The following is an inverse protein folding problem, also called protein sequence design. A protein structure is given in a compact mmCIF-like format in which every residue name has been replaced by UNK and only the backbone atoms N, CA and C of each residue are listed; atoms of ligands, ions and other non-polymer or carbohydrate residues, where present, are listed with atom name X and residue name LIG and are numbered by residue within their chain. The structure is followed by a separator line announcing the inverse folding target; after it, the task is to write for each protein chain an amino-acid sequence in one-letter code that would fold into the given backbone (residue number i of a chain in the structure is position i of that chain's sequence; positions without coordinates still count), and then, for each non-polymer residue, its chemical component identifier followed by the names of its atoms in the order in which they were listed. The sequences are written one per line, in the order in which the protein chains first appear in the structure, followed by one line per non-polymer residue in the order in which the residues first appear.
data_IF_581685545568
#
_entry.id   IF_581685545568
#
_cell.length_a   1.000
_cell.length_b   1.000
_cell.length_c   1.000
_cell.angle_alpha   90.00
_cell.angle_beta   90.00
_cell.angle_gamma   90.00
#
_symmetry.space_group_name_H-M   'P 1'
#
loop_
_entity.id
_entity.type
_entity.pdbx_description
1 polymer ?
#
# COMPACT_ATOMS: atom_id res chain seq x y z
N UNK A 1 -14.79 -34.76 -6.16
CA UNK A 1 -13.80 -34.37 -5.62
C UNK A 1 -13.29 -32.84 -5.68
N UNK A 2 -13.26 -31.65 -5.13
CA UNK A 2 -13.13 -30.61 -5.45
C UNK A 2 -12.08 -30.83 -4.69
N UNK A 3 -10.71 -30.49 -5.16
CA UNK A 3 -8.95 -30.21 -4.78
C UNK A 3 -9.15 -28.64 -4.62
N UNK A 4 -8.73 -28.17 -3.03
CA UNK A 4 -8.84 -27.10 -2.70
C UNK A 4 -7.19 -26.95 -3.51
N UNK A 5 -7.10 -25.86 -3.87
CA UNK A 5 -5.21 -25.69 -4.42
C UNK A 5 -4.65 -24.82 -3.17
N UNK A 6 -5.63 -24.77 -2.47
CA UNK A 6 -4.59 -24.16 -0.71
C UNK A 6 -3.50 -25.55 -0.03
N UNK A 7 -4.24 -26.75 -0.58
CA UNK A 7 -3.53 -27.90 0.02
C UNK A 7 -2.11 -28.24 -0.63
N UNK A 8 -2.18 -27.76 -1.69
CA UNK A 8 -0.59 -28.29 -2.26
C UNK A 8 0.83 -26.86 -1.96
N UNK A 9 0.76 -26.29 -1.82
CA UNK A 9 1.82 -25.72 -1.28
C UNK A 9 1.80 -24.63 0.31
N UNK A 10 2.77 -25.40 0.13
CA UNK A 10 3.46 -24.92 2.13
C UNK A 10 3.76 -23.19 2.14
N UNK A 11 2.63 -22.44 2.83
CA UNK A 11 3.18 -21.12 2.34
C UNK A 11 3.02 -20.71 3.57
N UNK A 12 4.11 -19.95 3.89
CA UNK A 12 4.42 -18.87 5.03
C UNK A 12 4.29 -17.94 4.77
N UNK A 13 3.81 -17.15 6.21
CA UNK A 13 3.59 -15.61 6.12
C UNK A 13 3.63 -15.02 7.61
N UNK A 14 4.98 -13.87 7.22
CA UNK A 14 5.35 -12.92 8.25
C UNK A 14 4.21 -11.66 8.50
N UNK A 15 4.01 -11.25 9.76
CA UNK A 15 3.51 -10.43 10.15
C UNK A 15 4.54 -9.01 9.98
N UNK A 16 4.30 -7.94 9.88
CA UNK A 16 5.10 -6.74 10.40
C UNK A 16 4.61 -5.45 10.37
N UNK A 17 5.07 -4.43 10.88
CA UNK A 17 4.50 -3.37 11.91
C UNK A 17 5.82 -2.03 11.36
N UNK A 18 5.32 -1.46 10.53
CA UNK A 18 6.59 -0.40 9.93
C UNK A 18 5.68 0.98 10.49
N UNK A 19 6.19 1.89 10.88
CA UNK A 19 6.00 3.44 10.19
C UNK A 19 6.65 4.39 9.08
N UNK A 20 5.78 4.53 8.51
CA UNK A 20 6.25 5.57 7.41
C UNK A 20 5.61 6.99 7.44
N UNK A 21 7.24 7.92 7.72
CA UNK A 21 6.74 9.43 7.55
C UNK A 21 6.31 10.10 6.23
N UNK A 22 5.42 10.95 5.72
CA UNK A 22 5.58 11.16 4.86
C UNK A 22 4.44 12.49 4.65
N UNK A 23 5.00 13.58 3.60
CA UNK A 23 4.48 15.17 3.42
C UNK A 23 2.93 15.17 3.25
N UNK A 24 2.53 16.48 3.74
CA UNK A 24 1.03 16.71 3.39
C UNK A 24 0.79 16.92 2.04
N UNK A 25 2.18 17.22 0.91
CA UNK A 25 1.42 16.64 -0.24
C UNK A 25 1.38 15.19 -0.86
N UNK A 26 2.35 14.80 -0.24
CA UNK A 26 2.05 13.31 -0.18
C UNK A 26 0.76 12.22 0.22
N UNK A 27 0.29 13.21 1.53
CA UNK A 27 -1.45 12.85 1.45
C UNK A 27 -2.31 13.45 0.63
N UNK A 28 -2.24 14.64 -0.03
CA UNK A 28 -2.89 15.63 -0.59
C UNK A 28 -3.30 14.58 -1.78
N UNK A 29 -1.85 14.25 -2.26
CA UNK A 29 -2.03 13.23 -3.26
C UNK A 29 -3.23 12.05 -3.91
N UNK A 30 -2.56 11.39 -2.41
CA UNK A 30 -3.50 10.21 -2.11
C UNK A 30 -4.91 9.93 -1.98
N UNK A 31 -5.42 11.47 -1.39
CA UNK A 31 -7.02 11.83 -1.43
C UNK A 31 -7.33 12.04 -3.14
N UNK A 32 -6.45 12.97 -3.42
CA UNK A 32 -6.67 12.93 -4.72
C UNK A 32 -7.41 12.18 -5.45
N UNK A 33 -6.39 10.74 -5.56
CA UNK A 33 -6.30 9.58 -6.26
C UNK A 33 -7.63 8.79 -5.88
N UNK A 34 -7.86 8.82 -4.53
CA UNK A 34 -9.14 8.18 -3.96
C UNK A 34 -10.43 8.66 -4.56
N UNK A 35 -10.57 10.00 -4.55
CA UNK A 35 -11.56 10.77 -5.18
C UNK A 35 -11.86 10.31 -6.48
N UNK A 36 -10.91 10.37 -7.33
CA UNK A 36 -11.02 10.10 -8.71
C UNK A 36 -11.17 8.25 -8.70
N UNK A 37 -10.69 7.39 -7.88
CA UNK A 37 -11.26 6.50 -7.73
C UNK A 37 -12.64 6.09 -7.31
N UNK A 38 -13.28 6.71 -6.79
CA UNK A 38 -14.56 6.65 -6.91
C UNK A 38 -15.41 7.02 -7.82
N UNK A 39 -15.20 7.89 -8.79
CA UNK A 39 -15.60 8.61 -9.50
C UNK A 39 -15.50 6.81 -11.53
N UNK A 40 -14.77 5.94 -10.94
CA UNK A 40 -14.81 4.88 -11.33
C UNK A 40 -14.58 3.62 -10.63
N UNK A 41 -15.76 3.10 -10.33
CA UNK A 41 -16.15 1.83 -9.43
C UNK A 41 -15.76 0.64 -10.01
N UNK A 42 -15.40 0.58 -11.47
CA UNK A 42 -15.15 -0.54 -12.09
C UNK A 42 -13.44 -1.02 -11.98
N UNK A 43 -12.95 0.00 -11.23
CA UNK A 43 -11.30 -0.13 -11.53
C UNK A 43 -11.02 -1.71 -10.59
N UNK A 44 -10.00 -1.99 -10.73
CA UNK A 44 -9.15 -3.30 -10.27
C UNK A 44 -8.87 -2.40 -8.84
N UNK A 45 -8.73 -0.87 -8.80
CA UNK A 45 -8.63 -0.49 -7.60
C UNK A 45 -9.16 -1.12 -5.98
N UNK A 46 -10.64 -1.72 -6.88
CA UNK A 46 -11.77 -1.39 -5.38
C UNK A 46 -11.37 -3.02 -4.88
N UNK A 47 -10.82 -4.42 -5.74
CA UNK A 47 -10.73 -5.38 -5.58
C UNK A 47 -9.87 -5.58 -3.75
N UNK A 48 -10.85 -6.25 -3.23
CA UNK A 48 -10.60 -6.41 -1.62
C UNK A 48 -10.60 -4.95 -0.88
N UNK A 49 -11.26 -4.36 -1.34
CA UNK A 49 -11.46 -3.02 -0.26
C UNK A 49 -12.73 -2.32 -0.05
N UNK A 50 -13.41 -3.48 -0.38
CA UNK A 50 -15.14 -3.72 0.22
C UNK A 50 -15.39 -3.29 1.49
N UNK A 51 -15.85 -1.72 1.77
CA UNK A 51 -16.28 -1.48 3.44
C UNK A 51 -14.92 -0.46 3.68
N UNK A 52 -14.12 -0.76 3.11
CA UNK A 52 -12.77 0.70 4.03
C UNK A 52 -13.55 2.23 3.98
N UNK A 53 -12.85 2.72 5.10
CA UNK A 53 -13.43 4.11 4.72
C UNK A 53 -12.43 5.08 3.92
N UNK A 54 -12.68 5.90 3.75
CA UNK A 54 -11.57 6.54 3.21
C UNK A 54 -10.37 7.37 3.46
N UNK A 55 -10.12 7.49 4.97
CA UNK A 55 -8.49 7.32 5.56
C UNK A 55 -8.36 5.98 5.55
N UNK A 56 -8.41 5.32 5.54
CA UNK A 56 -7.65 3.34 5.27
C UNK A 56 -7.49 3.28 3.98
N UNK A 57 -8.19 3.50 2.69
CA UNK A 57 -8.22 4.02 1.05
C UNK A 57 -7.04 5.24 1.08
N UNK A 58 -6.29 5.93 1.54
CA UNK A 58 -5.67 7.18 1.57
C UNK A 58 -4.24 6.33 2.06
N UNK A 59 -4.53 6.04 3.45
CA UNK A 59 -3.11 5.59 3.92
C UNK A 59 -2.72 4.24 2.97
N UNK A 60 -3.70 3.44 3.31
CA UNK A 60 -3.20 1.96 1.39
C UNK A 60 -2.24 2.89 0.55
N UNK A 61 -3.28 4.03 -0.18
CA UNK A 61 -2.38 4.32 -1.42
C UNK A 61 -0.94 4.90 -0.94
N UNK A 62 -0.81 5.47 0.28
CA UNK A 62 0.68 6.00 0.36
C UNK A 62 1.14 5.14 0.74
N UNK A 63 1.12 4.08 1.51
CA UNK A 63 1.80 2.38 1.84
C UNK A 63 2.39 2.02 0.29
N UNK A 64 1.16 1.89 -0.18
CA UNK A 64 1.18 1.32 -1.62
C UNK A 64 2.19 2.02 -2.72
N UNK A 65 2.22 3.34 -2.97
CA UNK A 65 3.13 4.42 -3.58
C UNK A 65 4.71 4.54 -2.91
N UNK A 66 4.62 4.71 -1.74
CA UNK A 66 6.13 4.63 -1.06
C UNK A 66 6.86 3.64 -1.05
N UNK A 67 6.07 1.74 -0.91
CA UNK A 67 6.39 1.04 -1.56
C UNK A 67 6.69 0.65 -2.81
N UNK A 68 6.20 0.56 -3.10
CA UNK A 68 5.97 -0.06 -4.86
C UNK A 68 7.39 0.89 -5.51
N UNK A 69 7.70 2.50 -5.00
CA UNK A 69 8.53 2.97 -5.25
C UNK A 69 9.90 2.91 -4.53
N UNK A 70 10.25 2.18 -3.62
CA UNK A 70 11.37 1.96 -3.01
C UNK A 70 11.73 0.01 -3.52
N UNK A 71 10.62 -0.80 -4.18
CA UNK A 71 11.05 -1.88 -4.41
C UNK A 71 10.94 -2.01 -6.22
N UNK A 72 10.79 -0.55 -6.96
CA UNK A 72 10.58 -0.61 -8.67
C UNK A 72 12.27 -0.18 -8.68
N UNK A 73 13.40 0.38 -8.17
CA UNK A 73 14.44 0.92 -8.15
C UNK A 73 14.56 2.14 -9.21
N UNK A 74 13.18 2.85 -8.99
CA UNK A 74 13.52 4.43 -9.33
C UNK A 74 14.34 5.08 -8.94
N UNK A 75 15.48 5.14 -8.99
CA UNK A 75 16.13 6.10 -8.34
C UNK A 75 15.22 7.80 -8.40
N UNK A 76 14.66 8.44 -9.90
CA UNK A 76 13.87 9.43 -9.47
C UNK A 76 12.39 9.57 -8.62
N UNK A 77 11.95 8.42 -7.93
CA UNK A 77 10.82 8.10 -7.29
C UNK A 77 11.10 7.88 -5.96
N UNK A 78 12.11 7.08 -5.22
CA UNK A 78 12.50 6.60 -4.17
C UNK A 78 13.07 7.52 -3.50
N UNK A 79 14.02 8.59 -4.35
CA UNK A 79 14.26 9.51 -3.27
C UNK A 79 13.74 10.79 -2.94
N UNK A 80 12.74 10.76 -3.21
CA UNK A 80 11.35 11.67 -2.87
C UNK A 80 11.03 11.72 -2.26
N UNK A 81 10.34 10.79 -1.50
CA UNK A 81 9.00 10.34 -1.15
C UNK A 81 9.71 9.37 0.26
N UNK A 82 10.79 9.09 0.86
CA UNK A 82 10.96 8.48 2.29
C UNK A 82 11.90 9.82 2.60
N UNK A 83 11.27 10.22 4.15
CA UNK A 83 12.12 10.93 4.90
C UNK A 83 13.06 9.96 5.60
N UNK A 84 12.39 8.79 6.57
CA UNK A 84 13.13 7.80 6.96
C UNK A 84 11.86 6.37 7.19
N UNK A 85 12.75 5.24 7.33
CA UNK A 85 11.98 4.13 7.41
C UNK A 85 12.65 3.92 8.65
N UNK A 86 11.93 3.62 9.86
CA UNK A 86 12.68 2.82 10.83
C UNK A 86 12.35 1.08 11.35
N UNK A 87 12.69 0.44 11.35
CA UNK A 87 12.27 -1.23 12.05
C UNK A 87 12.63 -1.33 13.10
N UNK A 88 11.25 -1.54 14.25
CA UNK A 88 10.67 -1.54 15.49
C UNK A 88 12.14 -3.08 16.03
N UNK A 89 12.53 -3.55 15.09
CA UNK A 89 13.41 -4.58 15.31
C UNK A 89 15.05 -4.18 16.07
N UNK A 90 15.25 -3.11 15.84
CA UNK A 90 16.25 -2.31 16.69
C UNK A 90 15.63 -0.89 17.51
N UNK A 91 16.16 -1.70 19.02
CA UNK A 91 16.43 -0.75 19.93
C UNK A 91 16.61 0.79 20.11
#
# INVERSE_FOLDING_TARGET
MIVNFSDIMETHRVKTCFTITFTDEQYTRAKYYVEDMKRHPNRIFWKGKEGKTDDELIIEQIAHRILSGFYNDDPLTAGRHIMRMDSTATR
#
